data_IF_334179061923
#
_entry.id   IF_334179061923
#
_cell.length_a   1.000
_cell.length_b   1.000
_cell.length_c   1.000
_cell.angle_alpha   90.00
_cell.angle_beta   90.00
_cell.angle_gamma   90.00
#
_symmetry.space_group_name_H-M   'P 1'
#
loop_
_entity.id
_entity.type
_entity.pdbx_description
1 polymer ?
#
# COMPACT_ATOMS: atom_id res chain seq x y z
N UNK A 1 1.21 9.35 -18.25
CA UNK A 1 1.71 10.28 -17.12
C UNK A 1 2.14 9.73 -15.97
N UNK A 2 1.74 7.81 -15.71
CA UNK A 2 1.71 7.51 -14.78
C UNK A 2 3.13 6.64 -14.05
N UNK A 3 3.96 6.73 -15.22
CA UNK A 3 5.17 5.46 -15.22
C UNK A 3 6.27 5.97 -13.87
N UNK A 4 5.91 4.99 -12.74
CA UNK A 4 7.18 5.05 -11.52
C UNK A 4 5.92 5.36 -10.29
N UNK A 5 4.33 5.66 -10.67
CA UNK A 5 3.55 5.88 -9.29
C UNK A 5 3.55 4.84 -8.20
N UNK A 6 3.31 4.90 -7.34
CA UNK A 6 3.53 4.01 -6.28
C UNK A 6 4.56 2.84 -6.23
N UNK A 7 5.63 3.11 -6.69
CA UNK A 7 6.72 2.46 -7.10
C UNK A 7 8.01 2.90 -6.62
N UNK A 8 7.78 4.00 -5.53
CA UNK A 8 8.87 4.06 -4.50
C UNK A 8 9.77 3.90 -3.32
N UNK A 9 10.59 3.68 -2.87
CA UNK A 9 11.49 3.13 -2.17
C UNK A 9 11.16 3.57 -1.00
N UNK A 10 10.24 4.49 -0.57
CA UNK A 10 9.75 4.52 1.01
C UNK A 10 8.49 4.19 0.94
N UNK A 11 7.49 3.85 0.53
CA UNK A 11 6.56 2.89 0.16
C UNK A 11 6.85 1.41 0.62
N UNK A 12 7.79 0.93 -0.29
CA UNK A 12 8.13 -0.72 -0.38
C UNK A 12 8.80 -0.88 0.55
N UNK A 13 9.60 0.00 2.13
CA UNK A 13 10.35 -0.15 2.65
C UNK A 13 8.97 -0.05 4.49
N UNK A 14 7.89 0.87 3.97
CA UNK A 14 6.66 0.87 5.21
C UNK A 14 6.05 -0.25 4.58
N UNK A 15 5.80 -0.94 3.41
CA UNK A 15 5.02 -1.94 3.61
C UNK A 15 5.51 -2.85 3.86
N UNK A 16 6.74 -3.11 4.08
CA UNK A 16 7.53 -4.28 4.31
C UNK A 16 7.52 -4.39 6.12
N UNK A 17 7.36 -3.20 6.74
CA UNK A 17 7.25 -2.97 7.93
C UNK A 17 6.10 -3.40 8.13
N UNK A 18 4.82 -2.58 7.58
CA UNK A 18 3.29 -3.25 8.60
C UNK A 18 3.03 -4.86 8.14
N UNK A 19 3.20 -5.50 6.87
CA UNK A 19 2.74 -6.42 6.31
C UNK A 19 3.74 -7.42 6.16
N UNK A 20 5.31 -7.39 6.49
CA UNK A 20 6.12 -8.70 6.36
C UNK A 20 6.86 -9.00 7.32
N UNK A 21 6.94 -7.57 8.07
CA UNK A 21 7.33 -8.01 9.88
C UNK A 21 8.60 -7.92 9.57
N UNK A 22 9.61 -7.72 10.89
CA UNK A 22 11.35 -7.70 11.01
C UNK A 22 12.04 -8.47 10.61
N UNK A 23 11.57 -9.38 9.38
CA UNK A 23 12.10 -11.06 9.81
C UNK A 23 12.88 -10.26 8.37
N UNK A 24 11.95 -9.44 7.64
CA UNK A 24 11.72 -9.42 6.20
C UNK A 24 12.96 -8.60 5.81
N UNK A 25 13.76 -7.73 7.35
CA UNK A 25 14.46 -6.75 6.95
C UNK A 25 15.95 -7.13 7.11
N UNK A 26 16.31 -8.09 8.12
CA UNK A 26 17.72 -8.35 8.26
C UNK A 26 17.66 -9.97 8.85
N UNK A 27 18.24 -10.69 8.56
CA UNK A 27 19.03 -11.96 9.35
C UNK A 27 18.92 -11.82 10.66
N UNK A 28 18.50 -11.40 12.10
CA UNK A 28 18.40 -10.69 13.08
C UNK A 28 17.50 -11.63 13.98
N UNK A 29 18.13 -12.31 15.00
CA UNK A 29 16.69 -13.60 15.99
C UNK A 29 16.16 -12.12 16.57
N UNK A 30 14.57 -11.69 16.08
CA UNK A 30 13.59 -11.01 17.06
C UNK A 30 12.90 -11.92 17.56
N UNK A 31 13.18 -12.08 19.51
CA UNK A 31 12.56 -11.98 20.18
C UNK A 31 10.99 -11.91 20.03
N UNK A 32 10.20 -12.63 20.22
CA UNK A 32 8.79 -12.19 20.10
C UNK A 32 8.27 -10.97 19.75
N UNK A 33 7.72 -10.45 18.49
CA UNK A 33 6.96 -9.97 18.32
C UNK A 33 5.26 -9.97 17.97
N UNK A 34 4.10 -9.08 17.71
CA UNK A 34 3.64 -9.27 17.33
C UNK A 34 3.30 -10.15 16.14
N UNK A 35 2.27 -10.89 15.71
CA UNK A 35 2.52 -11.70 13.96
C UNK A 35 2.73 -10.43 12.78
N UNK A 36 3.09 -10.51 11.63
CA UNK A 36 2.75 -9.32 10.83
C UNK A 36 1.11 -9.13 10.10
N UNK A 37 0.92 -8.13 9.72
CA UNK A 37 -0.47 -7.98 9.00
C UNK A 37 -0.44 -8.70 8.01
N UNK A 38 0.20 -8.66 7.19
CA UNK A 38 0.35 -9.63 5.83
C UNK A 38 -0.33 -10.93 6.41
N UNK A 39 0.49 -11.69 7.61
CA UNK A 39 0.24 -12.73 7.78
C UNK A 39 -1.35 -13.15 8.60
N UNK A 40 -1.66 -12.44 9.08
CA UNK A 40 -3.29 -11.82 10.03
C UNK A 40 -4.18 -12.27 9.22
N UNK A 41 -3.78 -11.59 7.84
CA UNK A 41 -4.66 -11.41 6.67
C UNK A 41 -4.56 -12.53 5.48
N UNK A 42 -3.78 -13.17 6.14
CA UNK A 42 -3.06 -14.31 5.10
C UNK A 42 -3.35 -13.34 3.40
N UNK A 43 -2.77 -12.30 3.33
CA UNK A 43 -2.27 -11.74 2.03
C UNK A 43 -0.93 -12.49 1.72
N UNK A 44 -1.34 -12.98 0.52
CA UNK A 44 -0.89 -13.89 -0.72
C UNK A 44 0.36 -12.69 -1.39
N UNK A 45 -0.70 -11.62 -1.83
CA UNK A 45 0.69 -10.64 -2.82
C UNK A 45 -0.12 -9.00 -2.23
N UNK A 46 0.65 -8.04 -2.61
CA UNK A 46 0.04 -6.97 -2.21
C UNK A 46 -1.45 -6.47 -2.91
N UNK A 47 -1.91 -5.68 -2.92
CA UNK A 47 -3.57 -5.36 -3.54
C UNK A 47 -3.61 -3.62 -3.55
N UNK A 48 -4.41 -3.11 -3.79
CA UNK A 48 -4.37 -2.02 -4.35
C UNK A 48 -4.80 -1.67 -2.84
N UNK A 49 -5.51 -2.16 -1.89
CA UNK A 49 -6.19 -1.52 -0.53
C UNK A 49 -4.64 -1.69 0.15
N UNK A 50 -3.91 -2.62 0.23
CA UNK A 50 -2.99 -2.55 0.95
C UNK A 50 -1.89 -1.52 0.74
N UNK A 51 -1.68 -1.32 -0.52
CA UNK A 51 -0.93 -0.09 -0.95
C UNK A 51 -1.16 1.18 -0.79
N UNK A 52 -2.55 1.69 -1.08
CA UNK A 52 -3.35 2.53 -0.49
C UNK A 52 -2.91 3.18 1.29
N UNK A 53 -3.24 1.58 2.21
CA UNK A 53 -3.39 2.40 3.28
C UNK A 53 -1.96 2.42 3.79
N UNK A 54 -0.82 1.82 2.86
CA UNK A 54 0.55 1.86 3.33
C UNK A 54 1.21 3.88 3.15
N UNK A 55 0.09 4.09 1.65
CA UNK A 55 0.50 5.65 1.09
C UNK A 55 0.29 6.51 2.19
N UNK A 56 -1.28 6.14 2.90
CA UNK A 56 -1.63 7.08 3.88
C UNK A 56 -0.98 7.18 5.40
N UNK A 57 -0.64 5.86 6.09
CA UNK A 57 0.53 5.79 6.18
C UNK A 57 1.73 6.74 6.64
N UNK A 58 2.29 6.24 5.89
CA UNK A 58 3.19 7.45 4.89
C UNK A 58 3.04 9.27 4.80
N UNK A 59 2.05 9.17 4.36
CA UNK A 59 1.31 10.05 4.56
C UNK A 59 1.44 11.16 5.81
N UNK A 60 1.01 10.52 6.89
CA UNK A 60 0.67 10.72 8.18
C UNK A 60 2.20 10.95 9.07
N UNK A 61 2.52 9.79 8.71
CA UNK A 61 4.20 9.76 9.12
C UNK A 61 5.25 11.23 9.01
N UNK A 62 4.62 11.42 7.71
CA UNK A 62 5.42 12.82 7.32
C UNK A 62 4.66 14.34 7.58
N UNK A 63 4.32 14.17 8.55
CA UNK A 63 2.90 15.49 8.55
C UNK A 63 3.24 16.00 10.01
N UNK A 64 3.03 16.96 10.69
CA UNK A 64 2.81 17.23 11.96
C UNK A 64 1.76 16.91 13.27
N UNK A 65 1.07 16.03 12.37
CA UNK A 65 -0.04 15.38 13.23
C UNK A 65 0.34 14.54 14.48
N UNK A 66 0.03 14.49 15.79
CA UNK A 66 0.43 13.79 16.65
C UNK A 66 -0.45 12.22 16.78
N UNK A 67 -2.03 12.53 16.02
CA UNK A 67 -2.30 11.15 16.11
C UNK A 67 -3.05 10.79 15.02
N UNK A 68 -3.34 9.27 14.35
CA UNK A 68 -3.72 9.22 12.82
C UNK A 68 -5.39 9.23 13.32
N UNK A 69 -5.49 10.03 12.36
CA UNK A 69 -7.11 10.60 12.46
C UNK A 69 -7.31 10.52 10.76
N UNK A 70 -8.72 10.85 10.44
CA UNK A 70 -9.26 11.14 9.18
C UNK A 70 -9.25 12.28 8.63
N UNK A 71 -9.05 13.22 9.49
CA UNK A 71 -8.97 14.70 8.94
C UNK A 71 -7.39 14.92 9.20
N UNK A 72 -6.64 15.35 8.67
CA UNK A 72 -5.03 16.13 9.25
C UNK A 72 -4.82 17.20 8.84
N UNK A 73 -5.14 18.46 9.62
CA UNK A 73 -5.95 19.43 9.09
C UNK A 73 -6.63 20.39 7.93
N UNK A 74 -6.01 20.22 6.71
CA UNK A 74 -6.51 20.67 5.44
C UNK A 74 -6.62 19.20 4.45
N UNK A 75 -6.00 17.83 5.19
CA UNK A 75 -6.04 16.71 4.51
C UNK A 75 -6.92 15.79 5.00
N UNK A 76 -7.60 15.10 3.98
CA UNK A 76 -8.38 14.11 4.33
C UNK A 76 -7.70 12.98 4.11
N UNK A 77 -7.37 12.51 4.64
CA UNK A 77 -6.82 10.82 4.72
C UNK A 77 -7.62 9.90 3.98
N UNK A 78 -8.93 9.72 4.41
CA UNK A 78 -10.13 8.98 3.75
C UNK A 78 -10.09 9.45 2.45
N UNK A 79 -10.07 10.61 2.16
CA UNK A 79 -10.45 11.14 0.70
C UNK A 79 -9.29 10.29 -0.54
N UNK A 80 -8.07 10.91 0.44
CA UNK A 80 -6.02 10.21 -0.45
C UNK A 80 -6.64 8.81 -0.29
N UNK A 81 -6.98 7.97 0.06
CA UNK A 81 -7.42 6.66 0.71
C UNK A 81 -8.01 6.27 -0.60
N UNK A 82 -9.40 6.43 -0.65
CA UNK A 82 -10.31 6.78 -2.13
C UNK A 82 -9.95 7.00 -2.98
N UNK A 83 -9.59 8.14 -3.42
CA UNK A 83 -8.51 8.41 -4.32
C UNK A 83 -7.51 7.67 -5.16
N UNK A 84 -6.75 6.81 -4.42
CA UNK A 84 -5.81 5.67 -4.84
C UNK A 84 -6.62 4.57 -5.26
N UNK A 85 -7.98 4.14 -4.42
CA UNK A 85 -8.52 3.22 -5.23
C UNK A 85 -8.90 3.24 -6.78
N UNK A 86 -9.43 4.16 -6.34
CA UNK A 86 -9.66 5.23 -7.77
C UNK A 86 -8.64 4.76 -8.97
N UNK A 87 -7.78 5.22 -8.67
CA UNK A 87 -6.52 5.46 -9.58
C UNK A 87 -6.39 4.02 -9.78
N UNK A 88 -6.29 2.67 -9.28
CA UNK A 88 -6.72 1.60 -9.19
C UNK A 88 -7.54 0.74 -9.84
N UNK A 89 -9.01 1.44 -10.28
CA UNK A 89 -10.00 0.88 -10.41
C UNK A 89 -10.38 0.22 -9.45
N UNK A 90 -10.12 -0.07 -8.00
CA UNK A 90 -10.31 -1.01 -7.12
C UNK A 90 -12.40 -0.40 -6.68
N UNK A 91 -13.16 -1.33 -6.62
CA UNK A 91 -14.17 -1.11 -6.04
C UNK A 91 -14.17 -0.51 -4.57
N UNK A 92 -14.81 0.84 -4.57
CA UNK A 92 -15.22 0.87 -2.79
C UNK A 92 -15.97 0.78 -2.64
N UNK A 93 -16.95 0.62 -3.08
CA UNK A 93 -18.53 -0.46 -2.35
C UNK A 93 -19.42 -1.38 -3.60
N UNK A 94 -20.39 -0.86 -3.51
CA UNK A 94 -21.29 -1.41 -5.05
C UNK A 94 -21.07 -0.35 -6.26
N UNK A 95 -19.88 0.66 -5.92
CA UNK A 95 -19.72 1.02 -6.87
C UNK A 95 -19.09 0.41 -8.50
N UNK A 96 -19.77 -0.02 -9.49
CA UNK A 96 -18.46 -0.53 -10.26
C UNK A 96 -17.77 -0.24 -10.83
N UNK A 97 -16.51 -0.69 -10.92
CA UNK A 97 -15.32 -0.37 -11.64
C UNK A 97 -15.74 0.44 -13.18
N UNK A 98 -15.04 1.45 -13.84
CA UNK A 98 -14.91 1.80 -14.36
C UNK A 98 -14.24 1.07 -15.91
N UNK A 99 -14.89 1.74 -16.94
CA UNK A 99 -13.91 1.16 -18.33
C UNK A 99 -12.63 1.80 -18.25
N UNK A 100 -11.82 0.62 -18.19
CA UNK A 100 -10.41 0.94 -17.90
C UNK A 100 -10.17 1.47 -19.84
N UNK A 101 -9.27 1.98 -19.94
CA UNK A 101 -8.95 2.22 -21.37
C UNK A 101 -7.20 1.30 -21.25
N UNK A 102 -6.43 1.47 -22.16
CA UNK A 102 -5.40 0.09 -22.67
C UNK A 102 -4.22 1.39 -21.50
N UNK A 103 -3.58 2.54 -21.42
CA UNK A 103 -3.00 3.01 -20.52
C UNK A 103 -2.97 2.37 -19.20
N UNK A 104 -4.38 2.52 -19.00
CA UNK A 104 -4.83 2.60 -17.32
C UNK A 104 -4.40 1.07 -17.13
N UNK A 105 -5.13 0.05 -17.71
CA UNK A 105 -5.07 -0.84 -17.32
C UNK A 105 -3.02 -1.86 -17.45
N UNK A 106 -2.53 -0.82 -18.70
CA UNK A 106 -1.17 -1.35 -18.42
C UNK A 106 -0.64 -0.99 -17.09
N UNK A 107 -0.86 0.36 -16.80
CA UNK A 107 -0.62 0.68 -15.49
C UNK A 107 -0.78 -0.04 -14.34
N UNK A 108 -1.91 -0.06 -14.30
CA UNK A 108 -2.27 -1.30 -13.16
C UNK A 108 -1.66 -2.08 -13.04
N UNK A 109 -2.05 -3.00 -14.34
CA UNK A 109 -1.28 -4.45 -14.69
C UNK A 109 0.91 -4.68 -14.10
N UNK A 110 1.20 -3.11 -14.64
CA UNK A 110 2.76 -3.18 -14.51
C UNK A 110 2.90 -2.80 -12.79
N UNK A 111 1.71 -2.12 -12.13
CA UNK A 111 2.53 -1.84 -11.36
C UNK A 111 1.91 -2.33 -9.72
N UNK A 112 1.38 -3.73 -10.22
CA UNK A 112 0.74 -5.09 -9.07
C UNK A 112 2.12 -5.81 -9.35
N UNK A 113 2.50 -6.03 -10.72
CA UNK A 113 3.99 -6.78 -10.79
C UNK A 113 4.59 -6.50 -10.11
N UNK A 114 5.17 -5.24 -10.33
CA UNK A 114 6.04 -4.65 -9.63
C UNK A 114 6.38 -4.86 -7.87
N UNK A 115 4.64 -4.73 -7.44
CA UNK A 115 4.78 -5.03 -5.96
C UNK A 115 5.00 -6.43 -5.48
N UNK A 116 4.34 -6.90 -6.85
CA UNK A 116 4.55 -8.58 -6.24
C UNK A 116 6.34 -9.14 -6.35
N UNK A 117 6.74 -8.54 -7.55
CA UNK A 117 8.38 -9.22 -7.27
C UNK A 117 9.21 -8.38 -6.67
N UNK A 118 9.31 -7.38 -6.14
CA UNK A 118 9.60 -6.77 -4.23
C UNK A 118 9.00 -6.95 -3.48
N UNK A 119 8.15 -7.47 -3.15
CA UNK A 119 7.15 -8.46 -1.60
C UNK A 119 7.28 -9.75 -1.52
N UNK A 120 8.07 -10.24 -2.85
CA UNK A 120 7.80 -11.71 -3.17
C UNK A 120 8.97 -12.38 -2.83
N UNK A 121 10.11 -11.69 -2.67
CA UNK A 121 11.32 -11.98 -2.43
C UNK A 121 11.50 -12.63 -0.73
N UNK A 122 10.58 -13.06 0.00
CA UNK A 122 10.43 -13.18 1.41
C UNK A 122 9.70 -14.65 1.86
N UNK A 123 9.89 -15.32 0.83
CA UNK A 123 9.55 -16.72 1.10
C UNK A 123 10.93 -17.49 0.50
#
# INVERSE_FOLDING_TARGET
LHAGLFQGPLLLKFYRHVFTGPKSWKDGKTNGGKQPRGIVHKLKAPTPRTIAYVAVMVRWALSSSSKFEDQDQDFSLVEFYRNILIAFNEPLDYSKAYKLNSVDTEWITSTLRWWQLYVHQLY
#
